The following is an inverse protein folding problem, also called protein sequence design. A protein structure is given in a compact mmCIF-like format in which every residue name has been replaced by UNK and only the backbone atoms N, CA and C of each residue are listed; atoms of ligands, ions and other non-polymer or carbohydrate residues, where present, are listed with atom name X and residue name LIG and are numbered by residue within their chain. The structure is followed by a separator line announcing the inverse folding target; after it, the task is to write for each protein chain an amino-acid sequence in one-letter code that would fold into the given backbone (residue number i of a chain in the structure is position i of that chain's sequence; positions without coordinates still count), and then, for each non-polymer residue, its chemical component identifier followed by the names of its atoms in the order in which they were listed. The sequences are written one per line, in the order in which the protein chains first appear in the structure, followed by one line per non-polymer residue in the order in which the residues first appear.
data_IF_949694567689
#
_entry.id   IF_949694567689
#
_cell.length_a   1.000
_cell.length_b   1.000
_cell.length_c   1.000
_cell.angle_alpha   90.00
_cell.angle_beta   90.00
_cell.angle_gamma   90.00
#
_symmetry.space_group_name_H-M   'P 1'
#
loop_
_entity.id
_entity.type
_entity.pdbx_description
1 polymer ?
#
# COMPACT_ATOMS: atom_id res chain seq x y z
N UNK A 1 13.64 22.94 -5.52
CA UNK A 1 13.45 21.22 -4.77
C UNK A 1 12.86 20.37 -6.04
N UNK A 2 13.63 19.99 -7.03
CA UNK A 2 13.59 18.54 -8.21
C UNK A 2 12.89 18.08 -7.08
N UNK A 3 11.74 16.86 -8.20
CA UNK A 3 10.79 15.84 -7.67
C UNK A 3 11.37 14.57 -7.28
N UNK A 4 13.01 14.23 -7.79
CA UNK A 4 13.54 13.40 -7.36
C UNK A 4 14.14 13.41 -6.24
N UNK A 5 14.60 14.60 -5.80
CA UNK A 5 15.39 14.48 -4.22
C UNK A 5 14.45 14.69 -3.85
N UNK A 6 12.76 14.81 -3.20
CA UNK A 6 11.75 14.62 -2.63
C UNK A 6 11.30 13.63 -2.27
N UNK A 7 11.34 12.49 -3.28
CA UNK A 7 11.56 11.38 -3.29
C UNK A 7 12.52 10.68 -2.74
N UNK A 8 13.39 11.19 -3.09
CA UNK A 8 14.99 10.50 -2.05
C UNK A 8 14.76 11.04 -0.63
N UNK A 9 14.61 12.20 -0.16
CA UNK A 9 14.56 12.17 1.06
C UNK A 9 12.98 11.68 1.83
N UNK A 10 12.08 11.01 1.36
CA UNK A 10 11.07 10.48 1.75
C UNK A 10 11.40 8.91 1.45
N UNK A 11 12.11 8.38 0.77
CA UNK A 11 12.41 6.80 0.75
C UNK A 11 13.58 7.11 2.35
N UNK A 12 14.69 8.16 2.62
CA UNK A 12 15.67 7.75 3.47
C UNK A 12 14.73 8.15 4.63
N UNK A 13 13.57 8.67 5.01
CA UNK A 13 13.63 8.88 6.34
C UNK A 13 12.34 7.77 6.52
N UNK A 14 11.62 6.50 5.56
CA UNK A 14 10.48 5.51 5.74
C UNK A 14 11.69 4.59 5.87
N UNK A 15 12.77 4.89 5.16
CA UNK A 15 13.99 3.67 5.27
C UNK A 15 14.78 3.70 6.79
N UNK A 16 14.37 4.69 7.50
CA UNK A 16 15.29 4.98 8.82
C UNK A 16 14.19 4.21 9.81
N UNK A 17 13.13 4.03 9.66
CA UNK A 17 12.56 2.97 10.48
C UNK A 17 12.08 1.59 10.32
N UNK A 18 12.09 1.17 11.71
CA UNK A 18 12.44 -0.22 12.06
C UNK A 18 11.08 -1.09 10.67
N UNK A 19 11.23 -2.17 10.57
CA UNK A 19 9.98 -3.02 9.61
C UNK A 19 8.98 -3.01 10.20
N UNK A 20 8.59 -3.33 11.43
CA UNK A 20 7.25 -3.22 12.23
C UNK A 20 7.09 -1.77 11.99
N UNK A 21 7.07 -0.43 11.61
CA UNK A 21 6.57 0.40 11.63
C UNK A 21 6.34 0.81 10.38
N UNK A 22 7.24 0.11 9.07
CA UNK A 22 7.05 0.32 7.74
C UNK A 22 5.72 -0.73 7.29
N UNK A 23 5.96 -1.48 7.83
CA UNK A 23 4.26 -2.78 7.37
C UNK A 23 3.18 -1.76 8.00
N UNK A 24 3.63 -1.29 8.96
CA UNK A 24 2.29 -0.45 9.68
C UNK A 24 1.84 0.45 8.79
N UNK A 25 2.52 1.43 8.10
CA UNK A 25 2.58 2.58 6.50
C UNK A 25 1.96 1.83 6.12
N UNK A 26 2.49 0.76 5.28
CA UNK A 26 1.82 0.17 4.26
C UNK A 26 0.14 -0.29 4.67
N UNK A 27 0.04 -1.01 5.46
CA UNK A 27 -1.41 -1.31 5.88
C UNK A 27 -1.81 -0.15 5.97
N UNK A 28 -1.39 0.69 6.73
CA UNK A 28 -2.28 2.38 6.89
C UNK A 28 -3.09 3.22 4.76
N UNK A 29 -1.79 2.76 4.53
CA UNK A 29 -1.93 3.10 3.16
C UNK A 29 -3.17 2.56 2.37
N UNK A 30 -2.81 0.91 2.58
CA UNK A 30 -3.95 -0.45 2.28
C UNK A 30 -5.65 0.75 2.63
N UNK A 31 -5.44 0.83 3.98
CA UNK A 31 -6.75 1.25 5.29
C UNK A 31 -7.20 2.45 4.54
N UNK A 32 -6.74 3.29 3.58
CA UNK A 32 -6.94 4.77 3.23
C UNK A 32 -7.36 4.37 1.64
N UNK A 33 -6.88 3.21 0.89
CA UNK A 33 -7.36 2.61 -0.51
C UNK A 33 -8.94 1.86 -0.65
N UNK A 34 -9.01 1.41 0.94
CA UNK A 34 -10.55 1.03 0.93
C UNK A 34 -11.19 2.21 0.95
N UNK A 35 -11.00 3.12 2.16
CA UNK A 35 -11.85 4.42 2.04
C UNK A 35 -11.83 5.22 1.09
N UNK A 36 -10.93 5.55 0.50
CA UNK A 36 -11.27 6.23 -1.33
C UNK A 36 -11.58 5.49 -2.20
N UNK A 37 -11.50 4.20 -2.36
CA UNK A 37 -12.39 3.59 -3.54
C UNK A 37 -14.03 3.26 -3.06
N UNK A 38 -14.44 3.23 -1.56
CA UNK A 38 -15.80 3.40 -1.29
C UNK A 38 -16.53 4.97 -1.54
N UNK A 39 -15.49 6.11 -1.05
CA UNK A 39 -16.19 7.33 -1.32
C UNK A 39 -16.00 7.75 -2.74
N UNK A 40 -15.52 6.99 -3.90
CA UNK A 40 -15.29 7.58 -5.08
C UNK A 40 -14.31 8.30 -5.21
N UNK A 41 -13.24 8.71 -4.76
CA UNK A 41 -12.24 9.59 -5.02
C UNK A 41 -10.88 8.95 -5.46
N UNK A 42 -11.03 8.92 -6.82
CA UNK A 42 -9.81 8.45 -8.00
C UNK A 42 -8.54 9.02 -7.87
N UNK A 43 -8.58 10.32 -7.63
CA UNK A 43 -7.02 11.01 -7.55
C UNK A 43 -6.47 10.55 -6.20
N UNK A 44 -6.90 10.34 -5.16
CA UNK A 44 -6.39 9.47 -3.99
C UNK A 44 -6.19 8.27 -4.26
N UNK A 45 -7.00 7.53 -4.60
CA UNK A 45 -6.68 6.09 -5.06
C UNK A 45 -5.16 5.88 -5.98
N UNK A 46 -5.18 6.76 -7.08
CA UNK A 46 -4.00 6.32 -7.30
C UNK A 46 -2.64 6.95 -7.09
N UNK A 47 -2.54 8.02 -6.30
CA UNK A 47 -1.84 8.80 -5.26
C UNK A 47 -1.64 7.55 -4.26
N UNK A 48 -2.19 7.46 -3.20
CA UNK A 48 -2.22 6.40 -2.61
C UNK A 48 -1.22 5.24 -3.06
N UNK A 49 -1.69 4.35 -4.35
CA UNK A 49 -1.23 3.39 -4.63
C UNK A 49 0.28 3.42 -5.04
N UNK A 50 0.33 4.40 -6.04
CA UNK A 50 1.99 4.79 -6.00
C UNK A 50 2.84 4.81 -5.14
N UNK A 51 2.65 5.56 -3.95
CA UNK A 51 3.35 5.64 -2.28
C UNK A 51 3.30 4.39 -1.99
N UNK A 52 2.26 3.57 -2.04
CA UNK A 52 2.24 2.01 -1.59
C UNK A 52 2.61 0.83 -1.96
N UNK A 53 3.18 1.27 -3.71
CA UNK A 53 4.15 0.27 -4.44
C UNK A 53 5.71 0.87 -4.45
N UNK A 54 6.35 2.36 -3.97
CA UNK A 54 7.18 2.41 -3.28
C UNK A 54 7.35 1.98 -2.03
N UNK A 55 6.77 1.95 -1.28
CA UNK A 55 7.06 1.74 0.07
C UNK A 55 7.21 -0.08 0.52
N UNK A 56 6.29 -0.86 -0.64
CA UNK A 56 6.73 -2.39 -0.51
C UNK A 56 7.96 -2.38 -1.51
N UNK A 57 8.57 -1.62 -2.14
CA UNK A 57 9.93 -1.98 -3.18
C UNK A 57 10.37 -1.74 -2.22
N UNK A 58 10.55 -0.67 -0.99
CA UNK A 58 11.54 -0.23 -0.04
C UNK A 58 11.86 -1.46 1.00
N UNK A 59 10.60 -2.04 1.76
CA UNK A 59 10.36 -3.02 2.77
C UNK A 59 11.01 -4.54 2.20
N UNK A 60 10.11 -4.73 0.70
CA UNK A 60 10.49 -6.45 0.37
C UNK A 60 12.05 -7.22 0.58
N UNK A 61 12.67 -5.85 -0.10
CA UNK A 61 13.85 -6.10 0.04
C UNK A 61 14.78 -7.06 1.40
N UNK A 62 13.95 -6.26 2.49
CA UNK A 62 14.39 -6.52 3.86
C UNK A 62 14.04 -7.54 5.09
N UNK A 63 12.65 -8.05 4.42
CA UNK A 63 12.04 -8.80 5.30
C UNK A 63 12.09 -10.16 4.78
N UNK A 64 11.55 -11.07 6.01
CA UNK A 64 11.68 -12.52 5.65
C UNK A 64 10.83 -13.02 3.86
N UNK A 65 11.54 -13.77 3.68
CA UNK A 65 10.71 -14.38 2.21
C UNK A 65 9.34 -14.46 2.07
N UNK A 66 8.61 -14.81 2.82
CA UNK A 66 7.57 -15.16 3.03
C UNK A 66 6.39 -14.13 2.87
N UNK A 67 7.32 -12.87 4.07
CA UNK A 67 6.27 -11.74 4.09
C UNK A 67 6.88 -10.97 2.80
N UNK A 68 7.75 -10.83 2.34
CA UNK A 68 7.93 -10.20 0.67
C UNK A 68 7.32 -10.38 -0.56
N UNK A 69 6.98 -11.82 -0.26
CA UNK A 69 6.37 -12.25 -1.45
C UNK A 69 4.85 -12.19 -0.99
N UNK A 70 4.47 -11.86 -0.02
CA UNK A 70 2.42 -11.26 0.58
C UNK A 70 2.71 -9.96 -0.65
N UNK A 71 3.84 -9.16 0.17
CA UNK A 71 3.82 -7.70 -0.17
C UNK A 71 4.25 -7.29 -1.85
N UNK A 72 4.64 -8.65 -2.26
CA UNK A 72 5.39 -8.33 -3.97
C UNK A 72 4.10 -8.49 -4.69
N UNK A 73 2.95 -9.27 -4.08
CA UNK A 73 1.90 -9.85 -4.80
C UNK A 73 0.63 -8.78 -4.72
N UNK A 74 0.87 -7.84 -3.51
CA UNK A 74 -0.19 -6.39 -3.02
C UNK A 74 0.67 -6.01 -4.41
N UNK A 75 1.75 -5.41 -4.50
CA UNK A 75 2.14 -4.20 -5.41
C UNK A 75 1.94 -5.10 -6.80
N UNK A 76 1.64 -6.05 -7.41
CA UNK A 76 1.33 -6.53 -9.08
C UNK A 76 0.21 -6.28 -9.21
N UNK A 77 -0.83 -6.41 -7.74
CA UNK A 77 -2.17 -6.36 -8.35
C UNK A 77 -2.48 -4.27 -7.82
N UNK A 78 -1.72 -3.83 -7.37
CA UNK A 78 -1.80 -2.40 -7.05
C UNK A 78 -1.32 -1.90 -8.91
N UNK A 79 0.04 -2.60 -9.39
CA UNK A 79 0.44 -2.00 -10.53
C UNK A 79 -0.43 -1.86 -11.88
N UNK A 80 -1.22 -3.27 -11.58
CA UNK A 80 -2.52 -3.80 -12.64
C UNK A 80 -3.97 -3.07 -12.18
N UNK A 81 -4.44 -2.27 -11.11
CA UNK A 81 -5.40 -1.74 -11.06
C UNK A 81 -4.68 0.01 -11.93
N UNK A 82 -3.49 0.20 -11.34
CA UNK A 82 -2.82 1.32 -12.53
C UNK A 82 -3.63 0.83 -13.76
N UNK A 83 -3.04 -0.13 -14.39
CA UNK A 83 -2.93 0.16 -16.12
C UNK A 83 -4.36 0.09 -16.53
N UNK A 84 -5.55 -0.35 -15.38
CA UNK A 84 -6.72 -0.41 -15.89
C UNK A 84 -7.77 0.40 -15.42
N UNK A 85 -6.90 1.48 -14.52
CA UNK A 85 -7.67 2.06 -13.81
C UNK A 85 -9.03 2.59 -14.42
N UNK A 86 -9.25 3.24 -16.05
CA UNK A 86 -10.29 4.08 -16.31
C UNK A 86 -11.29 2.74 -16.44
N UNK A 87 -11.17 1.68 -16.91
CA UNK A 87 -12.33 0.66 -16.58
C UNK A 87 -12.64 0.27 -15.26
N UNK A 88 -11.78 -0.12 -14.46
CA UNK A 88 -12.05 -0.44 -13.13
C UNK A 88 -12.59 0.66 -12.38
N UNK A 89 -12.81 1.45 -12.54
CA UNK A 89 -12.85 2.67 -12.03
C UNK A 89 -14.85 2.93 -12.25
N UNK A 90 -14.48 3.12 -13.63
CA UNK A 90 -16.07 3.30 -14.34
C UNK A 90 -17.05 2.10 -13.51
N UNK A 91 -16.55 0.63 -13.27
CA UNK A 91 -17.44 0.10 -12.54
C UNK A 91 -17.76 0.39 -10.99
N UNK A 92 -18.86 0.06 -10.62
CA UNK A 92 -19.10 0.39 -9.03
C UNK A 92 -18.73 -1.02 -8.61
N UNK A 93 -19.18 -2.41 -9.17
CA UNK A 93 -18.80 -3.51 -8.60
C UNK A 93 -17.30 -3.73 -8.47
N UNK A 94 -16.83 -3.33 -9.40
CA UNK A 94 -15.17 -3.20 -9.54
C UNK A 94 -14.30 -2.38 -8.50
N UNK A 95 -15.04 -1.08 -8.01
CA UNK A 95 -15.02 -0.57 -7.07
C UNK A 95 -14.61 -1.11 -6.02
N UNK A 96 -16.24 -1.67 -5.64
CA UNK A 96 -16.55 -2.33 -4.34
C UNK A 96 -15.34 -3.11 -4.22
N UNK A 97 -15.29 -3.93 -5.17
CA UNK A 97 -14.05 -5.36 -5.06
C UNK A 97 -12.73 -4.64 -4.89
N UNK A 98 -12.12 -3.78 -5.28
CA UNK A 98 -10.82 -2.86 -4.92
C UNK A 98 -10.65 -2.31 -3.58
N UNK A 99 -12.01 -1.86 -3.04
CA UNK A 99 -12.06 -1.94 -1.99
C UNK A 99 -11.85 -3.01 -0.49
N UNK A 100 -12.80 -3.99 -0.95
CA UNK A 100 -12.86 -5.40 -0.46
C UNK A 100 -10.94 -5.87 -0.35
N UNK A 101 -10.71 -5.79 -1.06
CA UNK A 101 -8.95 -6.41 -1.34
C UNK A 101 -7.95 -5.19 -0.90
N UNK A 102 -8.29 -4.05 -0.91
CA UNK A 102 -7.34 -3.52 0.08
C UNK A 102 -7.78 -3.31 1.69
N UNK A 103 -8.83 -3.90 1.87
CA UNK A 103 -9.05 -4.14 3.34
C UNK A 103 -8.65 -5.02 3.88
N UNK A 104 -8.63 -6.31 3.22
CA UNK A 104 -8.23 -7.46 3.24
C UNK A 104 -6.24 -7.74 3.06
N UNK A 105 -5.74 -7.00 2.66
CA UNK A 105 -4.16 -6.31 2.40
C UNK A 105 -3.91 -5.64 3.99
N UNK A 106 -4.76 -4.38 4.18
CA UNK A 106 -4.48 -4.47 5.09
C UNK A 106 -4.66 -4.72 6.22
N UNK A 107 -5.87 -5.54 6.67
CA UNK A 107 -4.93 -6.51 8.10
C UNK A 107 -3.77 -7.37 7.94
N UNK A 108 -3.79 -8.12 6.53
CA UNK A 108 -3.03 -9.02 6.46
C UNK A 108 -1.32 -8.70 6.80
N UNK A 109 -1.12 -6.97 6.40
CA UNK A 109 -0.05 -6.19 6.49
C UNK A 109 0.12 -5.84 7.68
N UNK A 110 -0.96 -5.84 8.63
CA UNK A 110 -0.97 -4.91 9.74
C UNK A 110 -0.59 -6.02 10.49
N UNK A 111 -0.97 -7.14 10.21
CA UNK A 111 -0.93 -8.99 11.29
C UNK A 111 0.47 -9.02 11.30
N UNK A 112 1.20 -8.91 10.12
CA UNK A 112 2.52 -9.35 9.57
C UNK A 112 3.18 -8.01 10.59
N UNK A 113 2.87 -6.71 10.94
CA UNK A 113 4.04 -5.69 11.65
C UNK A 113 4.13 -6.14 13.04
N UNK A 114 3.22 -6.66 13.41
CA UNK A 114 3.47 -7.31 14.98
C UNK A 114 2.72 -5.94 15.73
N UNK A 115 2.09 -4.97 15.26
CA UNK A 115 2.10 -3.97 16.19
C UNK A 115 1.20 -3.88 16.97
N UNK A 116 -0.06 -4.56 16.08
CA UNK A 116 -0.95 -5.57 17.29
C UNK A 116 -1.17 -5.50 18.69
N UNK A 117 0.07 -6.85 18.63
CA UNK A 117 0.32 -7.30 19.80
C UNK A 117 1.42 -6.56 20.75
N UNK A 118 2.33 -5.53 20.57
CA UNK A 118 2.85 -4.64 20.96
C UNK A 118 2.38 -3.37 21.76
N UNK A 119 0.93 -4.09 21.64
CA UNK A 119 -0.18 -2.24 21.92
C UNK A 119 -0.88 -2.78 23.59
N UNK A 120 -0.10 -4.15 23.93
CA UNK A 120 -0.67 -4.66 24.99
C UNK A 120 -0.07 -4.87 26.56
#
# INVERSE_FOLDING_TARGET
MDMNQKLDEKQARFQDENTSNRLGHIASNLARLRTFCNIAYPQAVESVADETICFIEWTAAEIEPEYAEELVNIQVQLSRWKLKFDSLWSDESERKNMSEQASSWSQRVLDMSGLLSQSA
#
